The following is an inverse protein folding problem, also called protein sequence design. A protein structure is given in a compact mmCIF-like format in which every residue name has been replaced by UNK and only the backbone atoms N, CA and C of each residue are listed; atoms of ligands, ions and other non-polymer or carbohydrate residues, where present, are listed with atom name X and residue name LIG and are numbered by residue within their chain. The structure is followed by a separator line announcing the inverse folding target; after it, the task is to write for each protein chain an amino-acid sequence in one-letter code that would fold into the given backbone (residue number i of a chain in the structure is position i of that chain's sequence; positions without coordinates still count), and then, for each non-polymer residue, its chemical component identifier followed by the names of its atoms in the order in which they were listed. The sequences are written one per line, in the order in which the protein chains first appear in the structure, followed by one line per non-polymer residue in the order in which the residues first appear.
data_IF_753668112383
#
_entry.id   IF_753668112383
#
_cell.length_a   1.000
_cell.length_b   1.000
_cell.length_c   1.000
_cell.angle_alpha   90.00
_cell.angle_beta   90.00
_cell.angle_gamma   90.00
#
_symmetry.space_group_name_H-M   'P 1'
#
loop_
_entity.id
_entity.type
_entity.pdbx_description
1 polymer ?
#
# COMPACT_ATOMS: atom_id res chain seq x y z
N UNK A 1 -11.74 -24.25 -28.55
CA UNK A 1 -11.39 -23.28 -29.53
C UNK A 1 -11.95 -21.67 -29.16
N UNK A 2 -11.05 -20.67 -29.45
CA UNK A 2 -10.77 -19.07 -28.81
C UNK A 2 -11.59 -18.24 -29.96
N UNK A 3 -12.62 -17.85 -29.58
CA UNK A 3 -13.59 -17.05 -31.06
C UNK A 3 -12.65 -15.83 -30.84
N UNK A 4 -12.43 -14.79 -32.03
CA UNK A 4 -12.04 -14.02 -31.88
C UNK A 4 -12.88 -13.24 -32.16
N UNK A 5 -12.61 -11.49 -31.71
CA UNK A 5 -13.29 -10.71 -31.27
C UNK A 5 -14.41 -9.94 -32.48
N UNK A 6 -13.75 -10.22 -33.95
CA UNK A 6 -14.46 -10.50 -35.41
C UNK A 6 -15.60 -11.29 -35.31
N UNK A 7 -15.16 -12.53 -35.14
CA UNK A 7 -16.30 -13.07 -35.24
C UNK A 7 -18.13 -13.20 -34.52
N UNK A 8 -17.70 -12.09 -33.31
CA UNK A 8 -18.94 -11.95 -32.55
C UNK A 8 -20.19 -10.85 -33.31
N UNK A 9 -18.97 -10.29 -34.36
CA UNK A 9 -19.87 -9.39 -33.89
C UNK A 9 -20.72 -9.28 -36.25
N UNK A 10 -20.58 -10.79 -36.33
CA UNK A 10 -21.02 -11.19 -38.33
C UNK A 10 -22.16 -11.74 -37.44
N UNK A 11 -22.44 -12.24 -36.10
CA UNK A 11 -23.77 -13.38 -35.78
C UNK A 11 -24.88 -12.28 -35.46
N UNK A 12 -24.73 -10.71 -35.05
CA UNK A 12 -25.71 -9.74 -34.96
C UNK A 12 -26.47 -9.60 -36.25
N UNK A 13 -26.37 -9.74 -37.43
CA UNK A 13 -26.96 -8.63 -38.63
C UNK A 13 -27.53 -10.02 -39.31
N UNK A 14 -28.29 -10.75 -38.81
CA UNK A 14 -29.57 -11.65 -39.73
C UNK A 14 -30.52 -12.03 -39.06
N UNK A 15 -31.12 -10.97 -38.78
CA UNK A 15 -32.78 -11.46 -38.73
C UNK A 15 -33.27 -10.14 -38.78
N UNK A 16 -34.65 -9.97 -39.71
CA UNK A 16 -35.46 -8.75 -39.66
C UNK A 16 -35.40 -7.52 -39.97
N UNK A 17 -35.51 -7.58 -41.34
CA UNK A 17 -36.02 -6.17 -42.36
C UNK A 17 -37.90 -6.48 -41.91
N UNK A 18 -37.85 -5.11 -41.30
CA UNK A 18 -39.35 -4.70 -41.16
C UNK A 18 -39.44 -3.37 -40.98
N UNK A 19 -39.75 -2.56 -42.02
CA UNK A 19 -39.75 -1.25 -42.27
C UNK A 19 -40.51 -0.29 -41.09
N UNK A 20 -39.92 0.91 -40.58
CA UNK A 20 -40.42 1.43 -39.99
C UNK A 20 -39.77 2.68 -40.63
N UNK A 21 -40.14 3.70 -40.76
CA UNK A 21 -39.85 5.63 -40.59
C UNK A 21 -39.99 5.92 -39.56
N UNK A 22 -38.66 6.24 -39.38
CA UNK A 22 -38.10 7.35 -38.00
C UNK A 22 -37.20 8.21 -38.27
N UNK A 23 -37.44 9.28 -37.92
CA UNK A 23 -37.04 10.31 -38.49
C UNK A 23 -35.08 10.06 -37.55
N UNK A 24 -34.35 10.57 -38.47
CA UNK A 24 -33.12 10.65 -37.76
C UNK A 24 -33.33 11.92 -36.60
N UNK A 25 -33.41 11.25 -35.75
CA UNK A 25 -32.80 12.12 -34.39
C UNK A 25 -31.53 12.57 -34.48
N UNK A 26 -30.95 13.50 -34.92
CA UNK A 26 -29.71 14.00 -34.77
C UNK A 26 -29.57 14.11 -32.88
N UNK A 27 -28.69 13.19 -32.54
CA UNK A 27 -28.68 12.94 -31.15
C UNK A 27 -27.57 14.14 -30.97
N UNK A 28 -27.73 15.45 -30.11
CA UNK A 28 -26.83 16.54 -30.26
C UNK A 28 -25.79 15.62 -29.30
N UNK A 29 -24.90 15.35 -29.46
CA UNK A 29 -23.73 15.06 -28.20
C UNK A 29 -23.57 16.47 -27.50
N UNK A 30 -23.83 16.48 -26.60
CA UNK A 30 -23.43 17.25 -25.27
C UNK A 30 -21.91 17.64 -25.50
N UNK A 31 -21.57 18.56 -25.71
CA UNK A 31 -20.03 18.79 -25.16
C UNK A 31 -19.21 17.90 -24.05
N UNK A 32 -18.52 17.26 -23.84
CA UNK A 32 -17.68 16.57 -22.80
C UNK A 32 -17.14 17.20 -21.52
N UNK A 33 -18.20 16.96 -20.11
CA UNK A 33 -17.81 18.38 -19.06
C UNK A 33 -16.33 18.42 -19.30
N UNK A 34 -15.65 20.18 -19.26
CA UNK A 34 -15.07 20.37 -19.34
C UNK A 34 -13.66 19.83 -18.18
N UNK A 35 -13.18 19.05 -18.14
CA UNK A 35 -12.38 18.34 -17.10
C UNK A 35 -11.18 19.58 -16.40
N UNK A 36 -12.42 19.97 -15.22
CA UNK A 36 -11.95 21.02 -14.23
C UNK A 36 -10.01 20.53 -14.08
N UNK A 37 -9.40 21.56 -14.33
CA UNK A 37 -7.91 21.68 -14.39
C UNK A 37 -7.60 20.63 -12.84
N UNK A 38 -6.86 19.61 -12.77
CA UNK A 38 -6.69 18.89 -11.81
C UNK A 38 -5.65 19.63 -10.84
N UNK A 39 -6.04 20.05 -9.37
CA UNK A 39 -5.18 20.74 -8.77
C UNK A 39 -3.70 20.31 -8.18
N UNK A 40 -2.84 21.25 -8.15
CA UNK A 40 -1.52 20.78 -7.81
C UNK A 40 -1.21 19.66 -6.96
N UNK A 41 -1.07 18.15 -7.24
CA UNK A 41 -0.29 17.13 -5.96
C UNK A 41 0.15 17.70 -5.23
N UNK A 42 -0.07 17.73 -4.01
CA UNK A 42 0.72 18.22 -3.20
C UNK A 42 1.04 17.09 -2.06
N UNK A 43 1.63 16.47 -1.10
CA UNK A 43 1.97 15.96 -0.38
C UNK A 43 2.05 16.77 1.19
N UNK A 44 0.74 16.42 1.67
CA UNK A 44 0.25 17.49 2.79
C UNK A 44 1.42 16.74 3.84
N UNK A 45 1.69 18.00 5.27
CA UNK A 45 2.17 18.18 5.39
C UNK A 45 2.50 16.96 7.07
N UNK A 46 1.69 16.51 6.92
CA UNK A 46 1.29 15.30 7.93
C UNK A 46 1.99 13.77 7.71
N UNK A 47 1.90 14.08 6.27
CA UNK A 47 2.54 12.80 5.70
C UNK A 47 4.27 12.82 5.85
N UNK A 48 4.78 13.96 6.20
CA UNK A 48 6.17 14.11 5.90
C UNK A 48 6.90 13.99 7.71
N UNK A 49 6.10 13.52 8.57
CA UNK A 49 6.34 13.56 10.17
C UNK A 49 5.60 12.27 10.17
N UNK A 50 6.14 10.93 10.17
CA UNK A 50 5.07 10.09 11.02
C UNK A 50 6.32 9.92 12.18
N UNK A 51 5.37 9.64 13.25
CA UNK A 51 6.54 9.21 14.68
C UNK A 51 5.48 8.04 15.04
N UNK A 52 5.98 7.23 15.19
CA UNK A 52 5.44 5.70 15.82
C UNK A 52 6.19 5.80 18.10
N UNK A 53 5.01 6.29 18.08
CA UNK A 53 5.01 6.36 19.48
C UNK A 53 3.48 5.50 20.38
N UNK A 54 4.07 4.89 21.69
CA UNK A 54 2.84 4.79 21.99
C UNK A 54 3.48 4.53 23.71
N UNK A 55 2.51 4.51 24.78
CA UNK A 55 2.64 4.83 26.20
C UNK A 55 4.12 5.23 26.42
N UNK A 56 4.48 6.50 25.73
CA UNK A 56 5.47 7.14 26.42
C UNK A 56 6.70 6.52 25.80
N UNK A 57 7.30 5.60 24.80
CA UNK A 57 7.97 4.68 23.83
C UNK A 57 7.83 5.47 22.32
N UNK A 58 9.27 5.77 21.89
CA UNK A 58 8.95 5.76 20.72
C UNK A 58 9.72 5.06 20.07
N UNK A 59 9.34 4.54 18.98
CA UNK A 59 10.01 3.72 18.16
C UNK A 59 10.90 4.04 16.82
N UNK A 60 12.19 3.57 16.39
CA UNK A 60 13.00 4.42 15.41
C UNK A 60 13.46 2.82 14.52
N UNK A 61 13.95 3.12 13.92
CA UNK A 61 14.65 2.30 12.61
C UNK A 61 16.63 2.61 12.71
N UNK A 62 17.12 2.22 12.91
CA UNK A 62 18.97 2.62 12.49
C UNK A 62 18.82 1.79 11.55
N UNK A 63 18.98 2.01 10.42
CA UNK A 63 19.46 1.99 9.02
C UNK A 63 20.78 1.01 8.63
N UNK A 64 21.81 2.09 9.40
CA UNK A 64 23.17 1.58 8.95
C UNK A 64 23.46 -0.35 9.63
N UNK A 65 22.81 0.24 11.19
CA UNK A 65 22.36 -1.29 11.71
C UNK A 65 22.01 -2.56 11.39
N UNK A 66 20.92 -2.17 10.78
CA UNK A 66 19.89 -2.86 10.31
C UNK A 66 19.09 -3.18 11.44
N UNK A 67 18.62 -2.75 12.41
CA UNK A 67 18.12 -2.75 13.66
C UNK A 67 16.72 -1.59 13.92
N UNK A 68 15.90 -2.04 14.53
CA UNK A 68 14.64 -1.34 15.56
C UNK A 68 15.10 -0.71 16.69
N UNK A 69 14.73 0.56 17.16
CA UNK A 69 15.07 0.60 18.26
C UNK A 69 14.01 1.38 19.37
N UNK A 70 13.99 1.40 20.39
CA UNK A 70 12.94 2.20 21.33
C UNK A 70 13.29 2.72 22.59
N UNK A 71 13.03 3.87 22.77
CA UNK A 71 13.76 5.26 22.93
C UNK A 71 12.19 5.84 24.12
N UNK A 72 12.79 6.20 25.65
CA UNK A 72 12.00 7.41 26.17
C UNK A 72 11.79 8.17 25.52
N UNK A 73 9.92 8.35 25.63
CA UNK A 73 9.47 9.91 25.03
C UNK A 73 10.15 11.17 25.60
N UNK A 74 10.54 10.57 26.91
CA UNK A 74 10.78 11.92 27.91
C UNK A 74 12.08 12.68 28.05
N UNK A 75 13.20 11.16 27.69
CA UNK A 75 14.32 11.91 27.63
C UNK A 75 15.23 10.66 26.32
N UNK A 76 14.49 10.54 26.00
CA UNK A 76 15.30 10.01 24.56
C UNK A 76 16.47 8.53 25.00
N UNK A 77 16.53 8.34 26.10
CA UNK A 77 17.16 7.08 26.34
C UNK A 77 16.82 6.13 25.59
N UNK A 78 17.84 5.22 25.41
CA UNK A 78 17.84 3.63 24.51
C UNK A 78 17.12 3.04 25.75
N UNK A 79 15.86 2.10 25.20
CA UNK A 79 15.20 1.00 26.02
C UNK A 79 15.56 0.02 25.49
N UNK A 80 15.36 -0.30 24.38
CA UNK A 80 16.05 -1.49 23.66
C UNK A 80 16.48 -1.19 21.87
N UNK A 81 16.77 -2.34 21.47
CA UNK A 81 17.45 -2.43 20.53
C UNK A 81 17.13 -4.18 20.23
N UNK A 82 16.61 -4.32 18.70
CA UNK A 82 16.11 -5.79 17.96
C UNK A 82 16.60 -5.99 16.82
N UNK A 83 17.11 -7.39 16.67
CA UNK A 83 17.37 -7.55 15.52
C UNK A 83 16.43 -8.11 14.58
N UNK A 84 14.77 -8.27 15.00
CA UNK A 84 13.96 -9.65 14.54
C UNK A 84 14.49 -10.58 15.28
N UNK A 85 13.79 -11.48 14.04
CA UNK A 85 13.59 -13.02 14.14
C UNK A 85 14.90 -13.79 14.12
N UNK A 86 15.98 -12.77 13.46
CA UNK A 86 17.19 -13.74 13.14
C UNK A 86 18.30 -12.77 12.53
N UNK A 87 18.22 -11.26 12.15
CA UNK A 87 18.33 -10.30 11.39
C UNK A 87 17.95 -9.83 10.44
N UNK A 88 17.02 -8.36 10.67
CA UNK A 88 16.90 -7.92 9.18
C UNK A 88 17.46 -7.59 8.21
N UNK A 89 16.80 -7.88 6.53
CA UNK A 89 17.49 -8.45 5.61
C UNK A 89 17.06 -6.87 4.58
N UNK A 90 17.87 -6.27 5.17
CA UNK A 90 17.33 -4.77 4.13
C UNK A 90 18.52 -4.47 3.34
N UNK A 91 18.34 -4.51 1.64
CA UNK A 91 19.11 -4.55 0.89
C UNK A 91 19.18 -3.12 -0.13
N UNK A 92 17.87 -2.56 0.55
CA UNK A 92 17.64 -0.82 -0.05
C UNK A 92 17.25 -0.20 0.52
N UNK A 93 16.81 1.05 1.08
CA UNK A 93 16.73 2.27 1.15
C UNK A 93 15.19 1.96 2.32
N UNK A 94 14.04 0.99 1.60
CA UNK A 94 13.16 0.56 2.38
C UNK A 94 13.17 -0.03 3.82
N UNK A 95 12.64 0.28 4.85
CA UNK A 95 12.99 -0.53 6.34
C UNK A 95 11.72 0.25 7.07
N UNK A 96 10.40 0.15 6.87
CA UNK A 96 9.53 0.68 7.39
C UNK A 96 9.18 -0.46 8.52
N UNK A 97 8.67 0.85 9.61
CA UNK A 97 7.52 0.32 10.80
C UNK A 97 6.47 0.58 11.02
N UNK A 98 5.53 0.03 11.73
CA UNK A 98 3.98 0.71 11.98
C UNK A 98 3.56 0.06 13.23
N UNK A 99 2.79 0.81 14.02
CA UNK A 99 2.28 0.29 15.18
C UNK A 99 0.79 0.50 14.43
N UNK A 100 -0.27 -1.18 14.93
CA UNK A 100 -1.20 -1.48 14.60
C UNK A 100 -2.50 -0.64 15.35
N UNK A 101 -3.35 -0.45 15.19
CA UNK A 101 -4.48 0.08 15.95
C UNK A 101 -4.43 -0.14 17.48
N UNK A 102 -4.23 -1.82 17.65
CA UNK A 102 -4.01 -2.55 18.67
C UNK A 102 -3.22 -2.17 19.67
N UNK A 103 -2.19 -1.29 19.00
CA UNK A 103 -0.74 -0.97 19.46
C UNK A 103 0.19 -2.15 19.80
N UNK A 104 0.66 -2.97 18.46
CA UNK A 104 1.02 -3.97 18.07
C UNK A 104 2.13 -3.48 17.16
N UNK A 105 3.45 -3.39 17.45
CA UNK A 105 4.47 -2.98 16.53
C UNK A 105 5.47 -4.33 15.32
N UNK A 106 4.46 -3.59 14.14
CA UNK A 106 5.02 -4.32 13.29
C UNK A 106 6.30 -3.88 12.67
N UNK A 107 7.62 -4.53 11.48
CA UNK A 107 8.58 -4.21 10.82
C UNK A 107 8.86 -5.14 9.80
N UNK A 108 8.88 -4.46 8.77
CA UNK A 108 8.66 -5.45 7.37
C UNK A 108 10.43 -5.86 7.29
N UNK A 109 10.65 -6.78 7.01
CA UNK A 109 12.25 -7.72 7.01
C UNK A 109 11.85 -7.74 5.37
N UNK A 110 12.42 -6.86 4.26
CA UNK A 110 11.76 -6.58 3.48
C UNK A 110 12.36 -7.49 2.28
N UNK A 111 13.91 -7.90 2.93
CA UNK A 111 14.82 -9.03 1.92
C UNK A 111 14.31 -10.44 2.33
N UNK A 112 13.50 -10.93 3.08
CA UNK A 112 12.35 -11.80 3.78
C UNK A 112 11.34 -12.05 2.99
N UNK A 113 11.11 -10.74 2.48
CA UNK A 113 9.42 -10.87 2.24
C UNK A 113 8.20 -11.20 3.49
N UNK A 114 8.47 -10.32 4.39
CA UNK A 114 7.68 -10.66 5.35
C UNK A 114 7.64 -9.53 6.05
N UNK A 115 6.49 -9.28 7.58
CA UNK A 115 6.32 -8.62 8.33
C UNK A 115 6.76 -8.99 8.93
N UNK A 116 7.26 -9.32 10.52
CA UNK A 116 7.55 -9.53 11.92
C UNK A 116 7.49 -8.20 12.94
N UNK A 117 6.67 -9.31 14.05
CA UNK A 117 5.72 -8.24 14.83
C UNK A 117 6.65 -8.69 16.15
N UNK A 118 7.04 -7.29 16.89
CA UNK A 118 7.97 -7.10 18.18
C UNK A 118 7.39 -7.25 19.46
N UNK A 119 7.54 -7.26 20.08
CA UNK A 119 7.33 -7.36 21.91
C UNK A 119 7.34 -5.95 21.75
N UNK A 120 7.00 -5.37 22.23
CA UNK A 120 6.73 -3.07 22.53
C UNK A 120 7.77 -3.44 23.85
N UNK A 121 8.08 -3.87 24.71
CA UNK A 121 8.69 -3.37 25.80
C UNK A 121 10.18 -4.01 26.26
N UNK A 122 10.51 -5.43 25.33
CA UNK A 122 11.47 -5.74 25.36
C UNK A 122 12.51 -6.11 23.63
N UNK A 123 11.76 -5.81 22.56
CA UNK A 123 11.95 -6.18 20.72
C UNK A 123 12.24 -7.14 20.78
N UNK A 124 11.56 -7.96 21.67
CA UNK A 124 11.53 -9.72 20.74
C UNK A 124 10.84 -9.94 19.86
N UNK A 125 10.89 -10.90 18.86
CA UNK A 125 10.16 -11.24 18.17
C UNK A 125 8.96 -12.26 19.01
N UNK A 126 7.82 -11.59 18.35
CA UNK A 126 6.88 -12.82 18.34
C UNK A 126 5.77 -13.46 17.73
N UNK A 127 6.12 -12.90 16.37
CA UNK A 127 5.22 -13.83 15.52
C UNK A 127 6.18 -13.13 13.92
N UNK A 128 5.35 -13.62 12.34
CA UNK A 128 5.53 -13.26 11.64
C UNK A 128 4.34 -13.71 10.65
N UNK A 129 4.38 -12.36 9.90
CA UNK A 129 3.12 -12.27 8.53
C UNK A 129 3.49 -12.38 7.52
N UNK A 130 2.91 -12.82 6.24
CA UNK A 130 3.36 -13.14 5.08
C UNK A 130 2.05 -13.15 4.44
N UNK A 131 2.16 -12.37 2.94
CA UNK A 131 1.20 -13.02 1.92
C UNK A 131 0.84 -14.61 1.65
N UNK A 132 -0.14 -15.51 1.62
CA UNK A 132 0.01 -16.88 0.64
C UNK A 132 0.38 -16.74 -0.75
N UNK A 133 0.47 -15.85 -1.11
CA UNK A 133 1.36 -15.61 -2.30
C UNK A 133 2.57 -14.38 -2.26
N UNK A 134 3.81 -14.99 -2.20
CA UNK A 134 4.89 -14.17 -1.64
C UNK A 134 4.92 -12.60 -2.82
N UNK A 135 5.58 -12.10 -1.77
CA UNK A 135 5.59 -10.55 -2.92
C UNK A 135 5.98 -10.65 -3.82
N UNK A 136 5.59 -10.15 -5.13
CA UNK A 136 6.11 -10.38 -6.44
C UNK A 136 7.39 -9.22 -6.18
N UNK A 137 8.68 -9.61 -6.91
CA UNK A 137 9.89 -8.91 -7.49
C UNK A 137 10.81 -9.30 -5.90
N UNK A 138 11.80 -8.47 -6.01
CA UNK A 138 12.73 -8.40 -4.36
C UNK A 138 12.19 -7.26 -3.76
N UNK A 139 13.10 -7.60 -2.08
CA UNK A 139 12.82 -6.34 -1.22
C UNK A 139 10.95 -5.54 -0.74
N UNK A 140 10.22 -6.94 -0.87
CA UNK A 140 8.64 -5.67 -0.48
C UNK A 140 8.43 -6.47 0.77
N UNK A 141 7.52 -5.89 1.34
CA UNK A 141 6.86 -4.72 0.80
C UNK A 141 7.52 -3.44 1.55
N UNK A 142 7.25 -2.30 0.54
CA UNK A 142 8.24 -0.80 1.04
C UNK A 142 8.10 0.12 1.69
N UNK A 143 6.81 -0.35 1.58
CA UNK A 143 5.83 0.78 2.46
C UNK A 143 4.64 -0.51 3.07
N UNK A 144 4.51 -0.54 4.35
CA UNK A 144 3.26 -1.11 5.03
C UNK A 144 2.82 -0.18 5.89
N UNK A 145 0.97 -0.48 6.48
CA UNK A 145 0.44 -0.37 7.71
C UNK A 145 -0.33 -1.22 7.85
N UNK A 146 -0.49 -1.64 9.15
CA UNK A 146 -1.12 -2.42 10.18
C UNK A 146 -2.75 -1.82 10.32
N UNK A 147 -3.16 -2.45 9.73
CA UNK A 147 -4.87 -2.32 9.73
C UNK A 147 -5.64 -3.30 11.22
N UNK A 148 -6.70 -2.44 11.17
CA UNK A 148 -7.88 -3.10 12.71
C UNK A 148 -7.70 -4.33 12.18
N UNK A 149 -7.55 -5.68 13.37
CA UNK A 149 -8.30 -7.08 12.74
C UNK A 149 -7.15 -7.72 12.23
N UNK A 150 -5.74 -7.58 12.71
CA UNK A 150 -4.48 -7.77 11.77
C UNK A 150 -4.43 -7.94 10.37
N UNK A 151 -5.05 -7.34 9.44
CA UNK A 151 -4.75 -7.13 7.97
C UNK A 151 -3.89 -5.78 7.88
N UNK A 152 -3.58 -5.72 6.34
CA UNK A 152 -2.06 -5.28 6.18
C UNK A 152 -2.24 -4.60 4.54
N UNK A 153 -2.20 -3.36 4.75
CA UNK A 153 -2.18 -2.58 3.33
C UNK A 153 -0.52 -2.41 2.85
N UNK A 154 -0.28 -2.41 2.14
CA UNK A 154 1.09 -2.63 1.20
C UNK A 154 1.15 -2.27 0.54
N UNK A 155 2.66 -1.36 -0.20
CA UNK A 155 2.87 -0.91 -1.33
C UNK A 155 4.06 -1.67 -1.84
N UNK A 156 3.98 -2.31 -3.27
CA UNK A 156 4.96 -3.09 -3.64
C UNK A 156 5.69 -3.08 -4.83
N UNK A 157 6.84 -2.25 -4.69
CA UNK A 157 7.93 -2.22 -5.86
C UNK A 157 7.38 -3.24 -7.14
N UNK A 158 8.19 -3.06 -8.47
CA UNK A 158 7.94 -4.21 -9.30
C UNK A 158 6.86 -4.57 -9.44
N UNK A 159 5.96 -4.96 -8.78
CA UNK A 159 4.26 -4.93 -9.52
C UNK A 159 3.48 -3.87 -9.53
N UNK A 160 4.33 -2.89 -9.14
CA UNK A 160 3.35 -1.31 -8.90
C UNK A 160 2.41 -1.31 -8.72
N UNK A 161 1.74 -2.30 -7.18
CA UNK A 161 0.75 -2.35 -6.35
C UNK A 161 0.45 -1.93 -5.29
N UNK A 162 -0.57 -1.39 -5.15
CA UNK A 162 -0.84 -1.14 -3.27
C UNK A 162 -1.94 -2.40 -3.24
N UNK A 163 -2.00 -3.08 -2.21
CA UNK A 163 -2.89 -4.33 -1.97
C UNK A 163 -3.19 -4.13 -0.35
N UNK A 164 -4.13 -4.79 0.04
CA UNK A 164 -5.07 -4.99 1.34
C UNK A 164 -4.97 -6.58 1.84
N UNK A 165 -4.38 -7.19 2.53
CA UNK A 165 -4.18 -8.75 2.80
C UNK A 165 -5.34 -8.92 4.09
N UNK A 166 -5.67 -9.95 4.35
CA UNK A 166 -6.24 -10.35 5.37
C UNK A 166 -5.42 -11.15 6.37
N UNK A 167 -5.36 -11.55 7.63
CA UNK A 167 -4.55 -11.98 8.91
C UNK A 167 -4.13 -12.94 8.66
N UNK A 168 -4.63 -14.29 7.58
CA UNK A 168 -4.54 -15.59 6.57
C UNK A 168 -3.26 -15.16 5.68
N UNK A 169 -3.00 -14.09 5.35
CA UNK A 169 -2.13 -13.87 3.64
C UNK A 169 -3.11 -13.63 2.81
N UNK A 170 -4.04 -13.79 3.03
CA UNK A 170 -5.16 -13.56 1.91
C UNK A 170 -5.56 -12.61 0.89
N UNK A 171 -4.96 -12.48 -0.33
CA UNK A 171 -5.72 -10.55 -0.79
C UNK A 171 -7.13 -10.72 -0.71
N UNK A 172 -7.19 -9.45 0.00
CA UNK A 172 -8.32 -9.30 0.16
C UNK A 172 -8.90 -7.77 -1.20
N UNK A 173 -8.03 -6.72 -1.27
CA UNK A 173 -8.16 -6.12 -2.46
C UNK A 173 -6.92 -5.54 -3.20
N UNK A 174 -6.94 -5.34 -4.36
CA UNK A 174 -5.73 -4.34 -5.21
C UNK A 174 -6.78 -3.27 -5.30
N UNK A 175 -5.52 -2.27 -4.23
CA UNK A 175 -6.11 -0.52 -4.15
C UNK A 175 -5.89 0.16 -5.33
N UNK A 176 -4.45 -0.08 -6.37
CA UNK A 176 -4.23 0.14 -7.10
C UNK A 176 -2.85 -0.75 -7.75
N UNK A 177 -2.99 -0.49 -9.03
CA UNK A 177 -1.73 -1.33 -10.45
C UNK A 177 -1.00 0.01 -10.74
N UNK A 178 -1.16 0.78 -10.47
CA UNK A 178 -0.84 2.39 -11.12
C UNK A 178 0.51 3.42 -10.23
N UNK A 179 1.25 2.61 -9.55
CA UNK A 179 2.32 3.35 -8.90
C UNK A 179 3.48 3.19 -10.09
N UNK A 180 4.01 4.34 -9.61
CA UNK A 180 5.24 4.69 -10.42
C UNK A 180 6.73 3.96 -9.73
N UNK A 181 7.32 3.81 -10.72
CA UNK A 181 8.75 2.90 -10.33
C UNK A 181 9.52 3.15 -9.69
N UNK A 182 9.48 4.18 -9.00
CA UNK A 182 10.49 4.55 -7.88
C UNK A 182 9.57 4.89 -6.49
N UNK A 183 10.30 3.57 -5.97
CA UNK A 183 9.69 3.40 -4.24
C UNK A 183 10.04 4.77 -3.44
N UNK A 184 10.87 5.43 -3.91
CA UNK A 184 11.05 6.50 -3.03
C UNK A 184 10.27 8.20 -3.36
N UNK A 185 8.91 7.47 -4.55
CA UNK A 185 7.83 8.42 -4.84
C UNK A 185 6.37 7.75 -3.54
N UNK A 186 6.83 6.54 -3.38
CA UNK A 186 5.42 6.10 -1.93
C UNK A 186 5.43 6.60 -0.83
N UNK A 187 4.45 7.14 -0.53
CA UNK A 187 3.88 7.37 0.91
C UNK A 187 3.09 6.92 1.77
N UNK A 188 3.23 6.34 2.19
CA UNK A 188 1.48 5.35 3.74
C UNK A 188 2.13 6.20 4.78
N UNK A 189 0.57 6.47 5.04
CA UNK A 189 0.33 7.29 6.50
C UNK A 189 -1.03 7.26 6.72
N UNK A 190 -0.57 7.01 8.14
CA UNK A 190 -1.90 7.35 9.27
C UNK A 190 -2.45 8.82 9.17
N UNK A 191 -4.13 8.85 9.26
CA UNK A 191 -4.19 10.70 9.38
C UNK A 191 -5.82 10.39 9.90
N UNK A 192 -6.18 10.74 10.88
CA UNK A 192 -7.81 10.50 11.02
C UNK A 192 -8.36 9.40 11.30
N UNK A 193 -7.89 8.28 11.40
CA UNK A 193 -8.04 6.50 11.62
C UNK A 193 -8.37 6.33 9.86
N UNK A 194 -7.85 7.16 9.24
CA UNK A 194 -7.63 6.45 7.77
C UNK A 194 -6.53 6.39 7.68
N UNK A 195 -6.30 5.37 6.32
CA UNK A 195 -4.51 5.45 5.44
C UNK A 195 -4.72 5.91 4.39
N UNK A 196 -3.97 6.86 4.28
CA UNK A 196 -3.50 7.94 2.92
C UNK A 196 -1.99 7.13 2.44
N UNK A 197 -2.05 6.85 0.99
CA UNK A 197 -1.58 6.20 -0.29
C UNK A 197 -1.31 7.23 -0.99
N UNK A 198 0.39 7.77 -1.30
CA UNK A 198 0.13 8.76 -2.01
C UNK A 198 1.61 8.10 -2.67
N UNK A 199 1.66 8.67 -3.74
CA UNK A 199 2.52 7.94 -5.03
C UNK A 199 3.01 9.58 -5.65
N UNK A 200 3.89 10.36 -5.23
CA UNK A 200 4.62 11.47 -5.88
C UNK A 200 4.68 11.66 -6.88
N UNK A 201 5.38 10.23 -7.94
CA UNK A 201 5.88 10.27 -9.32
C UNK A 201 4.85 9.74 -9.70
N UNK A 202 3.63 9.48 -9.50
CA UNK A 202 2.72 9.42 -10.41
C UNK A 202 1.47 10.33 -10.01
N UNK A 203 1.58 11.50 -9.47
CA UNK A 203 0.53 12.25 -8.51
C UNK A 203 -0.46 11.80 -8.31
N UNK A 204 -0.13 10.72 -7.80
CA UNK A 204 -1.73 9.90 -7.60
C UNK A 204 -2.34 10.02 -5.72
N UNK A 205 -2.82 10.24 -5.21
CA UNK A 205 -3.35 9.37 -3.89
C UNK A 205 -4.74 8.74 -3.42
N UNK A 206 -4.39 7.64 -2.77
CA UNK A 206 -5.29 6.74 -2.63
C UNK A 206 -5.87 6.77 -1.03
N UNK A 207 -7.23 6.72 -1.00
CA UNK A 207 -7.87 6.53 0.74
C UNK A 207 -7.97 5.56 0.71
N UNK A 208 -7.47 4.51 2.19
CA UNK A 208 -7.81 3.21 2.39
C UNK A 208 -8.57 3.04 3.71
N UNK A 209 -9.74 3.45 4.04
CA UNK A 209 -10.20 2.92 5.04
C UNK A 209 -10.64 3.86 6.15
#
# INVERSE_FOLDING_TARGET
MKMTHREFLVWLSGLGSLGLLGGLVKQKMLPAPALEPEKPFELPQFAVRVKHAVNGVLFGIDRARKIVTAHAEADGRLLWESHGESKFIIPGAAFPIDLSPEGELWVANVGRKHLEQLDLKTGKFIASWRPLEEFGGCCNPVRFAALSGGRFVTMEKGMRRACIYQPSGTLEQVVTEELSDSEFNYFLVRHEGKIHLYDTGAKKHWEVL
#
